data_IF_735979650658
#
_entry.id   IF_735979650658
#
_cell.length_a   1.000
_cell.length_b   1.000
_cell.length_c   1.000
_cell.angle_alpha   90.00
_cell.angle_beta   90.00
_cell.angle_gamma   90.00
#
_symmetry.space_group_name_H-M   'P 1'
#
loop_
_entity.id
_entity.type
_entity.pdbx_description
1 polymer ?
#
# COMPACT_ATOMS: atom_id res chain seq x y z
N UNK A 1 25.75 17.73 -5.12
CA UNK A 1 24.83 16.73 -4.86
C UNK A 1 26.00 15.51 -4.35
N UNK A 2 25.83 14.98 -3.04
CA UNK A 2 26.53 13.62 -2.37
C UNK A 2 25.44 12.60 -2.46
N UNK A 3 25.98 11.86 -2.80
CA UNK A 3 25.46 10.11 -2.50
C UNK A 3 24.89 9.49 -1.48
N UNK A 4 25.90 9.93 -0.50
CA UNK A 4 25.91 9.29 1.07
C UNK A 4 24.44 10.10 1.45
N UNK A 5 24.25 11.41 1.36
CA UNK A 5 23.51 12.47 1.20
C UNK A 5 22.09 12.03 1.16
N UNK A 6 22.24 11.74 -0.55
CA UNK A 6 20.85 11.03 -1.11
C UNK A 6 20.59 9.83 -0.64
N UNK A 7 21.30 9.02 -0.41
CA UNK A 7 21.08 7.43 0.53
C UNK A 7 20.82 7.49 1.38
N UNK A 8 20.79 9.06 2.53
CA UNK A 8 20.39 8.93 3.96
C UNK A 8 18.89 9.22 3.78
N UNK A 9 18.41 10.01 2.68
CA UNK A 9 17.12 10.40 2.10
C UNK A 9 16.30 9.21 1.97
N UNK A 10 17.09 8.23 1.52
CA UNK A 10 15.90 7.31 0.88
C UNK A 10 15.88 6.25 2.12
N UNK A 11 16.67 6.19 2.90
CA UNK A 11 16.98 5.76 3.89
C UNK A 11 15.94 6.04 5.01
N UNK A 12 15.34 7.46 5.24
CA UNK A 12 14.61 7.86 5.77
C UNK A 12 12.76 7.45 5.32
N UNK A 13 13.09 7.49 3.89
CA UNK A 13 11.39 6.95 3.02
C UNK A 13 11.19 6.08 3.59
N UNK A 14 12.44 4.73 3.16
CA UNK A 14 12.24 3.29 3.75
C UNK A 14 11.41 3.12 4.71
N UNK A 15 11.89 4.18 5.92
CA UNK A 15 11.47 3.73 7.28
C UNK A 15 10.02 4.55 7.67
N UNK A 16 9.65 5.57 6.53
CA UNK A 16 7.89 5.98 6.42
C UNK A 16 6.94 4.82 5.82
N UNK A 17 8.15 4.32 4.81
CA UNK A 17 7.33 3.10 3.70
C UNK A 17 7.18 2.05 5.00
N UNK A 18 8.01 1.89 5.38
CA UNK A 18 7.97 0.74 7.16
C UNK A 18 6.76 0.87 7.45
N UNK A 19 6.56 1.65 8.49
CA UNK A 19 6.38 2.52 9.21
C UNK A 19 4.30 2.27 8.56
N UNK A 20 4.26 2.66 7.45
CA UNK A 20 3.04 3.19 7.08
C UNK A 20 2.38 1.89 6.67
N UNK A 21 2.98 0.86 6.43
CA UNK A 21 3.05 -0.73 5.53
C UNK A 21 2.92 -1.11 6.84
N UNK A 22 3.23 -1.42 8.42
CA UNK A 22 2.74 -1.89 9.26
C UNK A 22 1.59 -1.73 9.99
N UNK A 23 1.51 -0.14 9.67
CA UNK A 23 -0.29 0.22 10.27
C UNK A 23 -1.03 0.00 8.99
N UNK A 24 -0.96 0.07 8.26
CA UNK A 24 -2.13 -0.65 7.25
C UNK A 24 -2.28 -1.91 7.48
N UNK A 25 -1.26 -2.81 7.64
CA UNK A 25 -1.50 -4.00 7.90
C UNK A 25 -2.41 -4.34 9.51
N UNK A 26 -2.01 -3.26 10.24
CA UNK A 26 -2.42 -3.43 11.56
C UNK A 26 -4.43 -3.27 10.89
N UNK A 27 -4.37 -2.07 10.93
CA UNK A 27 -5.98 -1.93 10.26
C UNK A 27 -6.50 -2.76 9.03
N UNK A 28 -5.87 -3.74 8.25
CA UNK A 28 -5.97 -5.23 7.55
C UNK A 28 -6.88 -5.80 8.61
N UNK A 29 -6.04 -6.19 10.12
CA UNK A 29 -6.44 -7.50 10.60
C UNK A 29 -7.29 -6.84 11.14
N UNK A 30 -8.48 -5.31 11.36
CA UNK A 30 -9.44 -5.02 12.42
C UNK A 30 -10.07 -5.21 11.43
N UNK A 31 -10.22 -5.14 9.82
CA UNK A 31 -10.88 -5.14 8.62
C UNK A 31 -11.35 -6.50 8.73
N UNK A 32 -10.53 -7.28 8.79
CA UNK A 32 -10.95 -9.00 8.38
C UNK A 32 -11.99 -9.48 9.42
N UNK A 33 -11.82 -9.05 11.53
CA UNK A 33 -12.65 -9.40 12.04
C UNK A 33 -13.88 -8.69 12.10
N UNK A 34 -13.87 -7.59 11.64
CA UNK A 34 -15.14 -6.90 11.17
C UNK A 34 -15.79 -7.95 9.99
N UNK A 35 -15.54 -8.37 9.31
CA UNK A 35 -16.18 -8.78 8.17
C UNK A 35 -16.31 -9.97 8.86
N UNK A 36 -15.28 -11.23 9.41
CA UNK A 36 -15.66 -12.70 9.95
C UNK A 36 -17.02 -12.06 10.52
N UNK A 37 -17.40 -11.03 11.44
CA UNK A 37 -18.31 -10.55 12.74
C UNK A 37 -19.63 -10.55 11.92
N UNK A 38 -19.43 -10.17 10.67
CA UNK A 38 -20.78 -9.54 9.83
C UNK A 38 -20.59 -10.17 9.07
N UNK A 39 -20.39 -11.82 8.78
CA UNK A 39 -20.66 -12.76 7.78
C UNK A 39 -20.46 -12.01 6.37
N UNK A 40 -19.14 -11.34 6.29
CA UNK A 40 -19.15 -10.57 4.61
C UNK A 40 -17.42 -11.25 4.52
N UNK A 41 -17.43 -11.49 2.91
CA UNK A 41 -16.51 -12.81 2.27
C UNK A 41 -15.12 -11.63 2.80
N UNK A 42 -13.82 -12.21 2.92
CA UNK A 42 -12.86 -12.20 3.33
C UNK A 42 -12.15 -11.14 1.65
N UNK A 43 -11.94 -12.09 0.66
CA UNK A 43 -11.94 -11.33 -0.52
C UNK A 43 -13.14 -10.64 -1.10
N UNK A 44 -12.77 -9.29 -1.51
CA UNK A 44 -13.67 -8.53 -2.51
C UNK A 44 -13.01 -7.88 -3.28
N UNK A 45 -12.87 -8.27 -4.88
CA UNK A 45 -12.43 -8.27 -5.86
C UNK A 45 -12.54 -6.83 -6.03
N UNK A 46 -13.59 -6.47 -6.23
CA UNK A 46 -13.77 -4.64 -6.48
C UNK A 46 -13.52 -3.99 -5.69
N UNK A 47 -12.79 -4.10 -4.10
CA UNK A 47 -12.54 -3.38 -3.03
C UNK A 47 -11.20 -3.28 -3.70
N UNK A 48 -10.30 -4.70 -4.31
CA UNK A 48 -8.76 -4.40 -4.55
C UNK A 48 -8.83 -3.64 -5.91
N UNK A 49 -9.88 -4.02 -7.07
CA UNK A 49 -9.81 -2.89 -8.26
C UNK A 49 -9.88 -1.91 -7.90
N UNK A 50 -10.54 -1.03 -6.94
CA UNK A 50 -10.62 0.36 -6.39
C UNK A 50 -9.77 1.09 -5.94
N UNK A 51 -8.78 0.16 -5.03
CA UNK A 51 -7.40 0.84 -4.37
C UNK A 51 -6.49 0.47 -5.30
N UNK A 52 -6.34 0.20 -6.76
CA UNK A 52 -5.10 -0.10 -7.43
C UNK A 52 -5.63 1.16 -8.84
N UNK A 53 -6.90 1.18 -8.70
CA UNK A 53 -7.24 2.46 -9.67
C UNK A 53 -6.83 3.92 -9.22
N UNK A 54 -7.30 3.69 -7.94
CA UNK A 54 -6.84 5.36 -7.18
C UNK A 54 -5.81 5.49 -6.88
N UNK A 55 -4.46 4.65 -6.85
CA UNK A 55 -3.34 4.64 -7.17
C UNK A 55 -2.67 4.92 -8.14
N UNK A 56 -3.12 4.18 -9.14
CA UNK A 56 -2.81 4.88 -10.48
C UNK A 56 -3.07 6.22 -10.87
N UNK A 57 -4.60 6.25 -10.27
CA UNK A 57 -4.75 7.85 -10.65
C UNK A 57 -4.10 8.89 -10.01
N UNK A 58 -3.91 8.49 -8.65
CA UNK A 58 -2.74 9.30 -7.77
C UNK A 58 -1.30 9.86 -8.12
N UNK A 59 -1.23 8.60 -8.25
CA UNK A 59 0.92 8.69 -8.51
C UNK A 59 1.43 9.51 -10.28
N UNK A 60 1.98 9.57 -9.90
CA UNK A 60 2.75 10.71 -11.31
C UNK A 60 2.61 9.39 -12.10
N UNK A 61 2.33 10.11 -13.47
CA UNK A 61 1.82 8.57 -15.06
C UNK A 61 3.22 8.13 -14.70
N UNK A 62 4.92 9.04 -14.99
CA UNK A 62 5.40 7.66 -15.15
C UNK A 62 5.85 6.59 -13.91
N UNK A 63 5.47 6.83 -12.86
CA UNK A 63 5.27 5.67 -11.46
C UNK A 63 3.91 5.04 -11.43
N UNK A 64 2.95 5.33 -11.87
CA UNK A 64 1.75 4.71 -11.90
C UNK A 64 1.51 3.45 -11.95
N UNK A 65 2.33 2.96 -13.15
CA UNK A 65 2.56 0.87 -13.12
C UNK A 65 3.54 0.50 -12.32
N UNK A 66 4.42 0.91 -11.63
CA UNK A 66 5.04 0.43 -10.69
C UNK A 66 4.44 0.97 -9.60
N UNK A 67 3.64 1.73 -8.89
CA UNK A 67 2.86 2.43 -7.92
C UNK A 67 2.11 1.15 -7.69
N UNK A 68 1.16 0.67 -8.76
CA UNK A 68 0.03 -0.42 -9.07
C UNK A 68 0.64 -1.31 -8.46
N UNK A 69 1.80 -1.85 -9.21
CA UNK A 69 2.36 -3.16 -8.74
C UNK A 69 2.70 -3.41 -7.51
N UNK A 70 3.49 -2.17 -6.68
CA UNK A 70 3.83 -2.31 -4.73
C UNK A 70 2.01 -2.04 -4.64
N UNK A 71 0.93 -1.72 -4.54
CA UNK A 71 0.18 -1.77 -4.05
C UNK A 71 -0.79 -3.33 -4.30
N UNK A 72 -0.58 -3.80 -5.52
CA UNK A 72 -0.67 -5.30 -5.76
C UNK A 72 -0.37 -5.98 -4.67
N UNK A 73 0.98 -6.32 -4.64
CA UNK A 73 1.93 -6.88 -3.67
C UNK A 73 1.40 -6.92 -2.42
N UNK A 74 0.89 -5.27 -2.13
CA UNK A 74 0.80 -5.24 -0.59
C UNK A 74 -0.66 -5.60 0.32
N UNK A 75 -1.41 -5.87 -0.99
CA UNK A 75 -2.70 -6.78 -1.08
C UNK A 75 -2.83 -8.22 -0.75
N UNK A 76 -1.63 -8.53 -1.39
CA UNK A 76 -1.81 -10.28 -1.45
C UNK A 76 -1.33 -10.43 -0.26
#
# INVERSE_FOLDING_TARGET
MDLQALRAQINQLDETILSAFAQRMTICRQVGVYKKENHMPVFQKDREDQVIQRIRDMAPPDMSQSAAALFAAIMD
#
